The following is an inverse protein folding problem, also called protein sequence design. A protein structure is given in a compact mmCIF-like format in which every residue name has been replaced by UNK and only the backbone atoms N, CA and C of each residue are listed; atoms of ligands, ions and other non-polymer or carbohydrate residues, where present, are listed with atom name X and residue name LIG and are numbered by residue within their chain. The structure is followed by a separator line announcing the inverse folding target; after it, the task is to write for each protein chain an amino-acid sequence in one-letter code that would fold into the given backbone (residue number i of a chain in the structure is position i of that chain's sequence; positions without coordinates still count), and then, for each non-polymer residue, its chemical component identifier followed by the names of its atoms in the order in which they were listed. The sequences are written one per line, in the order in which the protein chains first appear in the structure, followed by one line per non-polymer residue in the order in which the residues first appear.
data_IF_086437181562
#
_entry.id   IF_086437181562
#
_cell.length_a   1.000
_cell.length_b   1.000
_cell.length_c   1.000
_cell.angle_alpha   90.00
_cell.angle_beta   90.00
_cell.angle_gamma   90.00
#
_symmetry.space_group_name_H-M   'P 1'
#
loop_
_entity.id
_entity.type
_entity.pdbx_description
1 polymer ?
#
# COMPACT_ATOMS: atom_id res chain seq x y z
N UNK A 1 12.49 0.81 66.96
CA UNK A 1 12.20 0.53 65.60
C UNK A 1 13.61 1.24 65.16
N UNK A 2 14.28 -0.29 64.53
CA UNK A 2 15.56 0.31 63.71
C UNK A 2 15.94 0.29 62.34
N UNK A 3 15.74 2.22 61.55
CA UNK A 3 15.70 2.43 60.58
C UNK A 3 17.52 1.62 59.90
N UNK A 4 17.76 1.18 58.56
CA UNK A 4 18.47 0.71 58.24
C UNK A 4 19.25 1.93 57.41
N UNK A 5 20.96 2.11 57.84
CA UNK A 5 21.73 2.82 57.66
C UNK A 5 21.69 3.36 56.10
N UNK A 6 21.81 4.51 55.64
CA UNK A 6 21.68 5.06 54.50
C UNK A 6 22.69 4.21 53.06
N UNK A 7 24.00 3.75 53.67
CA UNK A 7 25.00 3.01 53.16
C UNK A 7 24.64 1.67 52.49
N UNK A 8 23.41 0.80 53.46
CA UNK A 8 22.88 -0.24 52.83
C UNK A 8 22.07 -0.02 51.35
N UNK A 9 21.29 1.37 51.75
CA UNK A 9 20.52 1.15 50.45
C UNK A 9 21.18 1.86 49.02
N UNK A 10 22.20 2.25 48.84
CA UNK A 10 22.97 2.57 48.12
C UNK A 10 23.61 1.26 47.54
N UNK A 11 24.16 -0.28 48.60
CA UNK A 11 25.11 -1.25 47.60
C UNK A 11 23.61 -1.87 47.17
N UNK A 12 22.66 -2.51 47.60
CA UNK A 12 21.34 -2.62 47.30
C UNK A 12 21.34 -2.18 45.77
N UNK A 13 21.03 -0.93 45.98
CA UNK A 13 20.69 0.10 44.27
C UNK A 13 21.79 -0.47 43.29
N UNK A 14 23.15 -0.62 43.88
CA UNK A 14 24.49 -0.51 42.96
C UNK A 14 24.74 -2.32 41.90
N UNK A 15 23.93 -2.85 43.01
CA UNK A 15 24.06 -4.80 42.34
C UNK A 15 22.52 -4.63 41.99
N UNK A 16 21.65 -3.77 41.72
CA UNK A 16 20.23 -3.99 41.01
C UNK A 16 21.00 -3.48 39.28
N UNK A 17 21.66 -2.60 39.59
CA UNK A 17 22.58 -1.96 38.20
C UNK A 17 23.36 -2.50 37.63
N UNK A 18 23.99 -3.37 38.09
CA UNK A 18 24.85 -4.64 37.89
C UNK A 18 24.20 -5.54 37.12
N UNK A 19 23.13 -6.22 37.71
CA UNK A 19 22.58 -7.18 37.36
C UNK A 19 21.65 -7.29 36.06
N UNK A 20 21.93 -5.84 35.22
CA UNK A 20 20.83 -5.58 33.85
C UNK A 20 22.08 -5.20 32.94
N UNK A 21 22.86 -5.70 32.66
CA UNK A 21 24.12 -5.84 31.47
C UNK A 21 24.81 -7.13 31.65
N UNK A 22 24.07 -8.13 31.49
CA UNK A 22 24.64 -9.06 30.88
C UNK A 22 23.79 -9.14 28.87
N UNK A 23 24.22 -7.80 28.65
CA UNK A 23 23.87 -7.72 26.77
C UNK A 23 24.48 -9.12 26.13
N UNK A 24 23.33 -10.07 26.53
CA UNK A 24 23.68 -10.98 25.16
C UNK A 24 23.72 -9.70 23.81
N UNK A 25 24.66 -10.32 23.17
CA UNK A 25 24.89 -9.80 22.16
C UNK A 25 23.47 -10.54 21.12
N UNK A 26 23.11 -9.62 20.88
CA UNK A 26 21.77 -10.04 19.64
C UNK A 26 22.35 -10.84 18.70
N UNK A 27 21.86 -12.52 19.04
CA UNK A 27 22.55 -13.32 17.58
C UNK A 27 21.30 -13.17 16.29
N UNK A 28 22.96 -12.45 15.52
CA UNK A 28 21.90 -12.39 14.25
C UNK A 28 21.09 -13.66 13.77
N UNK A 29 20.06 -13.91 14.17
CA UNK A 29 19.91 -14.82 13.85
C UNK A 29 19.16 -14.43 12.43
N UNK A 30 19.94 -14.66 11.60
CA UNK A 30 19.74 -14.89 9.78
C UNK A 30 18.51 -15.51 9.74
N UNK A 31 17.45 -14.03 10.31
CA UNK A 31 15.79 -14.31 9.77
C UNK A 31 15.54 -14.96 8.07
N UNK A 32 15.92 -15.92 7.71
CA UNK A 32 15.25 -16.20 6.40
C UNK A 32 13.88 -15.76 6.26
N UNK A 33 13.45 -14.39 5.73
CA UNK A 33 12.26 -13.97 5.37
C UNK A 33 11.79 -15.24 4.31
N UNK A 34 10.18 -15.25 4.74
CA UNK A 34 9.57 -16.54 4.04
C UNK A 34 9.63 -15.26 2.38
N UNK A 35 9.09 -16.21 1.44
CA UNK A 35 8.58 -15.54 0.16
C UNK A 35 8.18 -14.46 0.11
N UNK A 36 6.71 -14.94 0.93
CA UNK A 36 5.71 -13.88 0.95
C UNK A 36 6.65 -12.31 1.51
N UNK A 37 6.80 -12.86 2.87
CA UNK A 37 7.56 -11.40 3.44
C UNK A 37 8.88 -10.90 2.56
N UNK A 38 9.78 -11.23 1.79
CA UNK A 38 10.59 -10.46 0.35
C UNK A 38 9.69 -10.15 -0.30
N UNK A 39 8.77 -10.38 -0.97
CA UNK A 39 8.21 -9.65 -1.60
C UNK A 39 7.31 -8.22 -1.23
N UNK A 40 6.92 -8.29 -0.34
CA UNK A 40 6.70 -7.18 0.53
C UNK A 40 7.84 -6.38 0.97
N UNK A 41 9.35 -6.87 1.52
CA UNK A 41 10.28 -6.28 1.65
C UNK A 41 10.91 -5.23 0.49
N UNK A 42 10.73 -6.49 -0.70
CA UNK A 42 11.30 -5.63 -2.15
C UNK A 42 10.19 -4.67 -2.93
N UNK A 43 9.25 -4.33 -2.00
CA UNK A 43 8.70 -3.59 -2.59
C UNK A 43 7.48 -4.04 -3.53
N UNK A 44 7.53 -5.04 -3.85
CA UNK A 44 7.13 -5.90 -4.98
C UNK A 44 5.81 -6.21 -5.13
N UNK A 45 5.28 -6.00 -4.04
CA UNK A 45 3.47 -5.83 -3.67
C UNK A 45 2.34 -5.41 -4.65
N UNK A 46 2.36 -3.88 -4.31
CA UNK A 46 1.78 -2.80 -5.53
C UNK A 46 1.95 -2.85 -6.69
N UNK A 47 3.33 -3.09 -7.38
CA UNK A 47 3.35 -3.07 -8.23
C UNK A 47 2.99 -4.35 -9.18
N UNK A 48 3.25 -5.50 -8.68
CA UNK A 48 2.65 -6.47 -9.46
C UNK A 48 1.05 -6.51 -9.40
N UNK A 49 0.14 -6.14 -8.56
CA UNK A 49 -0.98 -5.68 -8.58
C UNK A 49 -1.25 -4.95 -9.29
N UNK A 50 -0.64 -3.59 -9.57
CA UNK A 50 -0.53 -2.93 -10.68
C UNK A 50 -0.79 -2.98 -12.08
N UNK A 51 0.38 -4.19 -12.67
CA UNK A 51 0.97 -4.84 -13.70
C UNK A 51 -0.13 -5.67 -14.19
N UNK A 52 -0.03 -5.99 -13.15
CA UNK A 52 -1.65 -7.24 -13.48
C UNK A 52 -2.93 -6.62 -13.42
N UNK A 53 -3.63 -5.94 -13.34
CA UNK A 53 -4.82 -5.17 -13.35
C UNK A 53 -4.61 -4.32 -14.50
N UNK A 54 -3.65 -3.88 -14.80
CA UNK A 54 -3.40 -3.35 -15.91
C UNK A 54 -3.45 -4.07 -17.46
N UNK A 55 -3.01 -4.76 -16.86
CA UNK A 55 -3.23 -5.94 -17.99
C UNK A 55 -4.60 -6.12 -18.54
N UNK A 56 -5.51 -7.00 -16.84
CA UNK A 56 -6.39 -7.66 -16.93
C UNK A 56 -7.81 -6.72 -17.44
N UNK A 57 -7.71 -5.82 -17.10
CA UNK A 57 -8.53 -4.66 -17.16
C UNK A 57 -8.79 -4.32 -19.24
N UNK A 58 -7.54 -4.32 -20.04
CA UNK A 58 -7.45 -4.20 -21.39
C UNK A 58 -8.14 -5.42 -21.41
N UNK A 59 -7.97 -6.99 -21.68
CA UNK A 59 -8.15 -8.27 -21.78
C UNK A 59 -9.41 -8.41 -21.27
N UNK A 60 -10.53 -7.81 -20.47
CA UNK A 60 -11.15 -7.88 -19.87
C UNK A 60 -12.46 -6.78 -21.17
N UNK A 61 -11.62 -5.74 -21.76
CA UNK A 61 -12.53 -5.17 -22.97
C UNK A 61 -12.12 -5.68 -24.19
N UNK A 62 -11.22 -6.89 -24.38
CA UNK A 62 -10.91 -7.64 -25.66
C UNK A 62 -9.77 -6.96 -26.10
N UNK A 63 -8.98 -6.16 -25.54
CA UNK A 63 -7.96 -5.53 -26.36
C UNK A 63 -6.82 -6.06 -26.02
N UNK A 64 -5.76 -6.31 -26.64
CA UNK A 64 -4.12 -7.02 -26.41
C UNK A 64 -3.35 -5.59 -26.54
N UNK A 65 -3.43 -5.52 -24.86
CA UNK A 65 -1.96 -4.45 -24.52
C UNK A 65 -1.27 -5.26 -25.11
N UNK A 66 0.34 -4.45 -25.30
CA UNK A 66 1.92 -4.25 -25.43
C UNK A 66 2.10 -4.60 -23.92
N UNK A 67 2.96 -5.39 -24.14
CA UNK A 67 3.56 -5.88 -23.05
C UNK A 67 4.43 -4.85 -22.02
N UNK A 68 4.79 -3.96 -22.92
CA UNK A 68 5.23 -2.28 -22.26
C UNK A 68 4.66 -1.50 -21.30
N UNK A 69 3.21 -1.45 -21.46
CA UNK A 69 2.24 -1.27 -20.96
C UNK A 69 1.81 -1.94 -19.32
N UNK A 70 1.91 -3.20 -19.12
CA UNK A 70 1.55 -3.46 -18.01
C UNK A 70 3.62 -3.44 -17.28
N UNK A 71 4.70 -3.54 -18.01
CA UNK A 71 5.87 -3.35 -18.05
C UNK A 71 6.08 -1.93 -16.92
N UNK A 72 5.85 -1.08 -17.69
CA UNK A 72 6.02 0.28 -17.32
C UNK A 72 5.28 0.86 -16.43
N UNK A 73 3.86 0.32 -16.14
CA UNK A 73 3.39 0.15 -14.81
C UNK A 73 3.91 -0.21 -13.98
N UNK A 74 4.61 -1.39 -13.91
CA UNK A 74 4.84 -1.81 -12.74
C UNK A 74 6.75 -1.35 -12.15
N UNK A 75 7.17 -0.45 -13.38
CA UNK A 75 8.34 0.27 -13.09
C UNK A 75 8.54 1.33 -12.30
N UNK A 76 6.88 1.86 -12.85
CA UNK A 76 6.93 3.57 -11.95
C UNK A 76 6.04 2.92 -10.77
N UNK A 77 5.46 2.39 -10.49
CA UNK A 77 4.68 1.93 -9.05
C UNK A 77 5.81 1.61 -8.04
N UNK A 78 7.01 0.69 -8.69
CA UNK A 78 7.75 0.33 -7.81
C UNK A 78 8.79 1.16 -7.46
N UNK A 79 8.70 1.86 -8.23
CA UNK A 79 9.96 3.56 -8.00
C UNK A 79 9.21 4.02 -7.03
N UNK A 80 8.09 4.38 -7.28
CA UNK A 80 7.16 5.42 -6.28
C UNK A 80 7.12 4.79 -5.06
N UNK A 81 7.04 3.21 -4.71
CA UNK A 81 6.92 2.71 -3.43
C UNK A 81 8.34 2.43 -2.45
N UNK A 82 9.07 2.28 -3.20
CA UNK A 82 10.75 2.22 -2.97
C UNK A 82 11.38 3.53 -1.91
N UNK A 83 10.92 4.80 -3.28
CA UNK A 83 11.49 6.02 -2.94
C UNK A 83 10.50 6.57 -1.50
N UNK A 84 9.01 6.46 -1.23
CA UNK A 84 8.47 6.68 -0.34
C UNK A 84 9.02 5.85 0.96
N UNK A 85 9.35 4.23 1.13
CA UNK A 85 9.94 3.66 2.10
C UNK A 85 11.00 4.15 2.29
N UNK A 86 12.06 4.29 1.39
CA UNK A 86 13.22 5.24 1.30
C UNK A 86 13.35 6.34 2.46
N UNK A 87 12.54 7.38 2.10
CA UNK A 87 12.22 8.99 2.89
C UNK A 87 11.39 8.44 3.88
N UNK A 88 10.59 7.50 4.10
CA UNK A 88 9.95 6.81 5.49
C UNK A 88 11.41 6.80 6.70
N UNK A 89 11.82 6.09 6.15
CA UNK A 89 12.92 5.22 6.63
C UNK A 89 14.06 6.86 7.13
N UNK A 90 13.87 7.56 6.56
CA UNK A 90 15.24 8.73 7.30
C UNK A 90 14.41 9.57 8.02
N UNK A 91 12.98 9.50 7.86
CA UNK A 91 12.08 10.04 9.07
C UNK A 91 11.92 9.39 10.09
N UNK A 92 12.24 8.55 10.02
CA UNK A 92 12.36 7.67 11.31
C UNK A 92 13.47 7.37 11.99
N UNK A 93 14.92 7.66 11.52
CA UNK A 93 16.11 8.07 11.97
C UNK A 93 15.80 8.99 12.59
N UNK A 94 15.39 10.43 12.11
CA UNK A 94 15.30 11.46 12.69
C UNK A 94 13.89 11.46 14.39
N UNK A 95 13.24 10.23 14.72
CA UNK A 95 12.01 10.54 15.35
C UNK A 95 12.52 9.17 16.20
N UNK A 96 13.25 8.41 16.79
CA UNK A 96 13.58 6.87 17.11
C UNK A 96 12.67 7.07 18.21
N UNK A 97 12.14 7.68 18.89
CA UNK A 97 10.89 7.07 20.27
C UNK A 97 9.58 6.90 19.56
N UNK A 98 9.25 7.19 18.17
CA UNK A 98 7.81 6.93 17.98
C UNK A 98 7.71 5.56 16.72
N UNK A 99 8.57 4.76 16.76
CA UNK A 99 8.33 3.67 16.74
C UNK A 99 8.46 2.55 16.80
N UNK A 100 7.26 1.99 16.35
CA UNK A 100 6.61 0.37 16.44
C UNK A 100 7.49 -0.79 16.64
N UNK A 101 7.85 -1.70 16.72
CA UNK A 101 9.20 -2.71 16.94
C UNK A 101 8.78 -3.38 15.24
N UNK A 102 7.65 -3.84 14.56
CA UNK A 102 6.88 -4.13 13.39
C UNK A 102 7.60 -3.37 12.44
N UNK A 103 7.10 -2.24 12.36
CA UNK A 103 7.30 -0.97 11.09
C UNK A 103 8.72 -0.29 11.27
N UNK A 104 9.80 -0.87 12.55
CA UNK A 104 10.87 -1.03 12.47
C UNK A 104 11.82 -1.95 11.46
N UNK A 105 11.09 -3.12 11.94
CA UNK A 105 11.95 -3.86 10.62
C UNK A 105 11.79 -3.69 9.31
N UNK A 106 10.29 -3.31 8.45
CA UNK A 106 10.62 -2.52 7.33
C UNK A 106 11.93 -2.17 6.79
N UNK A 107 11.64 -0.48 7.90
CA UNK A 107 12.67 1.06 7.61
C UNK A 107 13.89 0.55 7.74
N UNK A 108 14.12 -0.79 8.65
CA UNK A 108 15.65 -1.35 8.73
C UNK A 108 15.98 -2.22 7.67
N UNK A 109 15.20 -2.79 7.10
CA UNK A 109 15.49 -3.71 5.34
C UNK A 109 15.61 -2.84 4.92
N UNK A 110 15.26 -1.62 4.18
CA UNK A 110 15.37 -0.45 3.35
C UNK A 110 16.72 0.15 3.35
N UNK A 111 16.78 1.07 4.79
CA UNK A 111 17.53 1.41 5.13
C UNK A 111 19.29 0.55 4.76
N UNK A 112 19.43 -0.36 5.74
CA UNK A 112 20.56 -1.37 5.65
C UNK A 112 20.88 -1.77 4.10
N UNK A 113 19.82 -1.84 2.43
CA UNK A 113 20.02 -2.22 1.75
C UNK A 113 19.58 -0.66 0.72
N UNK A 114 19.93 0.39 1.08
CA UNK A 114 19.59 1.82 0.57
C UNK A 114 20.54 1.78 -0.57
N UNK A 115 21.96 1.19 -0.89
CA UNK A 115 22.51 1.96 -2.07
C UNK A 115 21.95 0.72 -3.18
N UNK A 116 21.37 -0.29 -2.82
CA UNK A 116 20.88 -1.30 -3.95
C UNK A 116 19.25 -1.05 -4.18
N UNK A 117 18.49 -0.42 -3.45
CA UNK A 117 17.05 0.32 -3.60
C UNK A 117 17.28 1.60 -4.59
N UNK A 118 18.30 2.62 -4.20
CA UNK A 118 18.96 3.58 -4.79
C UNK A 118 19.27 3.21 -6.51
N UNK A 119 20.69 2.39 -6.48
CA UNK A 119 20.71 1.73 -7.82
C UNK A 119 19.25 1.35 -8.51
N UNK A 120 18.64 0.34 -8.08
CA UNK A 120 17.58 0.00 -8.62
C UNK A 120 16.89 0.75 -9.04
N UNK A 121 16.04 1.96 -8.54
CA UNK A 121 15.48 2.70 -8.95
C UNK A 121 16.04 3.58 -10.17
N UNK A 122 17.54 3.87 -9.92
CA UNK A 122 18.08 4.55 -11.27
C UNK A 122 17.94 3.64 -12.86
N UNK A 123 18.42 2.15 -12.34
CA UNK A 123 18.22 1.47 -13.50
C UNK A 123 16.50 1.20 -14.14
N UNK A 124 15.86 1.27 -13.14
CA UNK A 124 13.99 1.31 -13.37
C UNK A 124 13.51 2.55 -14.35
N UNK A 125 14.65 3.44 -13.76
CA UNK A 125 13.78 4.76 -14.85
C UNK A 125 14.78 4.95 -15.86
N UNK A 126 15.91 4.30 -16.39
CA UNK A 126 16.57 4.42 -17.24
C UNK A 126 15.90 2.93 -17.89
N UNK A 127 15.31 1.71 -17.91
CA UNK A 127 14.20 1.14 -18.71
C UNK A 127 13.16 1.18 -18.93
N UNK A 128 12.46 2.28 -17.75
CA UNK A 128 11.20 3.42 -18.08
C UNK A 128 10.87 4.03 -19.18
N UNK A 129 12.66 4.87 -18.88
CA UNK A 129 12.69 5.78 -20.28
C UNK A 129 12.70 5.22 -21.59
N UNK A 130 13.25 3.96 -21.49
CA UNK A 130 13.58 2.93 -23.05
C UNK A 130 11.85 2.48 -22.94
N UNK A 131 10.73 2.79 -22.51
CA UNK A 131 9.70 1.78 -22.35
C UNK A 131 8.73 2.91 -22.93
N UNK A 132 8.83 4.53 -23.20
CA UNK A 132 7.99 5.72 -23.00
C UNK A 132 7.63 5.98 -24.30
N UNK A 133 8.48 5.50 -25.40
CA UNK A 133 8.41 5.43 -26.55
C UNK A 133 7.59 4.18 -27.56
N UNK A 134 7.18 3.73 -26.73
CA UNK A 134 6.16 2.52 -26.67
C UNK A 134 4.98 2.13 -26.54
N UNK A 135 4.79 3.35 -25.47
CA UNK A 135 3.47 4.08 -24.87
C UNK A 135 2.64 5.15 -25.81
N UNK A 136 1.63 4.61 -26.14
CA UNK A 136 -0.06 5.65 -26.62
C UNK A 136 0.75 7.18 -25.98
N UNK A 137 0.65 8.15 -26.76
CA UNK A 137 0.64 9.25 -27.00
C UNK A 137 -0.35 10.08 -25.55
N UNK A 138 -1.45 9.26 -26.05
CA UNK A 138 -2.66 9.90 -25.43
C UNK A 138 -2.54 9.42 -23.75
N UNK A 139 -1.80 7.82 -23.61
CA UNK A 139 -1.62 7.16 -22.30
C UNK A 139 -0.85 8.70 -21.53
N UNK A 140 0.75 8.57 -21.76
CA UNK A 140 1.15 9.36 -21.71
C UNK A 140 0.93 10.91 -20.97
N UNK A 141 0.07 11.57 -22.06
CA UNK A 141 -0.58 12.95 -21.93
C UNK A 141 -1.74 12.50 -20.34
N UNK A 142 -2.44 11.61 -20.15
CA UNK A 142 -3.01 11.26 -19.10
C UNK A 142 -1.99 10.79 -17.89
N UNK A 143 -0.85 10.34 -17.99
CA UNK A 143 -0.30 9.82 -17.10
C UNK A 143 0.84 11.01 -16.69
N UNK A 144 1.07 11.60 -17.65
CA UNK A 144 1.48 12.96 -17.30
C UNK A 144 0.40 14.47 -15.85
N UNK A 145 -0.68 14.21 -16.62
CA UNK A 145 -1.82 14.74 -15.76
C UNK A 145 -1.81 14.60 -14.67
N UNK A 146 -2.00 12.90 -14.13
CA UNK A 146 -1.67 12.28 -13.34
C UNK A 146 -0.91 12.73 -12.33
N UNK A 147 0.61 12.67 -12.52
CA UNK A 147 1.56 12.72 -12.22
C UNK A 147 1.91 13.85 -11.63
N UNK A 148 1.24 14.85 -12.50
CA UNK A 148 1.11 16.26 -11.80
C UNK A 148 0.21 16.23 -10.60
N UNK A 149 -0.95 15.81 -10.52
CA UNK A 149 -1.97 15.67 -9.26
C UNK A 149 -1.22 15.25 -8.51
N UNK A 150 -0.47 14.35 -8.83
CA UNK A 150 0.33 13.68 -7.34
C UNK A 150 1.25 14.24 -7.04
N UNK A 151 1.74 14.99 -7.85
CA UNK A 151 3.06 15.77 -7.41
C UNK A 151 2.46 17.18 -6.67
N UNK A 152 1.09 17.50 -7.01
CA UNK A 152 0.85 18.71 -5.95
C UNK A 152 0.17 18.05 -4.99
N UNK A 153 -0.36 16.87 -5.10
CA UNK A 153 -0.74 16.30 -3.72
C UNK A 153 0.29 16.19 -2.85
N UNK A 154 1.89 15.70 -3.00
CA UNK A 154 2.63 15.73 -2.16
C UNK A 154 2.88 17.23 -1.98
N UNK A 155 2.92 17.67 -2.79
CA UNK A 155 3.49 18.81 -2.43
C UNK A 155 2.96 19.56 -1.69
N UNK A 156 1.66 19.81 -1.50
CA UNK A 156 0.51 20.16 -0.40
C UNK A 156 1.19 19.59 1.06
N UNK A 157 1.04 17.97 1.18
CA UNK A 157 0.99 18.04 2.05
C UNK A 157 2.42 18.02 3.28
N UNK A 158 3.39 17.87 2.22
CA UNK A 158 4.77 18.64 2.86
C UNK A 158 5.41 20.21 3.40
N UNK A 159 4.89 20.84 2.55
CA UNK A 159 5.25 22.16 2.64
C UNK A 159 4.73 22.81 3.78
N UNK A 160 2.78 22.18 4.20
CA UNK A 160 2.40 22.42 5.30
C UNK A 160 2.28 21.41 5.99
N UNK A 161 2.95 21.54 6.66
CA UNK A 161 3.16 20.37 7.94
C UNK A 161 2.03 21.25 8.90
N UNK A 162 1.66 20.28 9.92
CA UNK A 162 0.63 20.39 10.50
C UNK A 162 0.39 20.70 11.99
N UNK A 163 1.29 21.88 11.62
CA UNK A 163 0.98 22.60 13.58
C UNK A 163 0.21 23.42 13.38
N UNK A 164 -1.09 23.46 12.84
CA UNK A 164 -2.14 23.82 12.99
C UNK A 164 -3.37 22.91 13.12
N UNK A 165 -3.50 22.69 13.99
CA UNK A 165 -4.67 21.50 13.56
C UNK A 165 -6.06 21.87 12.97
N UNK A 166 -6.09 23.10 12.39
CA UNK A 166 -7.31 23.59 11.55
C UNK A 166 -6.84 23.26 10.38
N UNK A 167 -5.96 23.37 9.64
CA UNK A 167 -5.54 23.20 8.66
C UNK A 167 -4.91 21.48 8.11
N UNK A 168 -4.86 20.57 9.02
CA UNK A 168 -5.25 19.34 8.62
C UNK A 168 -5.70 18.59 8.48
N UNK A 169 -7.32 19.48 8.94
CA UNK A 169 -8.93 19.01 9.11
C UNK A 169 -9.25 18.52 7.28
N UNK A 170 -8.30 19.66 6.25
CA UNK A 170 -9.12 19.50 4.95
C UNK A 170 -8.05 18.92 4.37
N UNK A 171 -6.94 18.04 4.55
CA UNK A 171 -6.01 17.13 3.82
C UNK A 171 -6.81 15.91 3.15
N UNK A 172 -6.85 15.57 2.01
CA UNK A 172 -7.09 14.51 1.58
C UNK A 172 -6.76 13.19 2.46
N UNK A 173 -7.12 12.05 2.90
CA UNK A 173 -6.20 11.17 3.67
C UNK A 173 -5.59 10.47 2.53
N UNK A 174 -4.12 9.64 3.39
CA UNK A 174 -3.17 8.95 2.23
C UNK A 174 -4.33 8.09 1.55
N UNK A 175 -5.22 6.83 2.75
CA UNK A 175 -5.71 6.37 2.20
C UNK A 175 -6.57 5.97 0.83
N UNK A 176 -7.33 7.59 1.12
CA UNK A 176 -8.23 8.19 -0.20
C UNK A 176 -7.46 8.21 -1.53
N UNK A 177 -5.97 8.96 -1.04
CA UNK A 177 -5.50 9.52 -2.36
C UNK A 177 -4.75 7.99 -2.70
N UNK A 178 -4.55 6.98 -2.37
CA UNK A 178 -3.80 5.66 -2.99
C UNK A 178 -5.10 5.21 -3.86
N UNK A 179 -6.04 5.29 -3.30
CA UNK A 179 -7.90 4.24 -3.82
C UNK A 179 -8.21 5.20 -4.97
N UNK A 180 -7.41 6.61 -5.00
CA UNK A 180 -7.91 7.44 -6.07
C UNK A 180 -6.89 7.51 -7.38
N UNK A 181 -5.54 7.53 -6.99
CA UNK A 181 -4.80 7.76 -8.09
C UNK A 181 -4.02 6.25 -8.63
N UNK A 182 -4.52 5.00 -7.63
CA UNK A 182 -3.61 3.77 -8.39
C UNK A 182 -4.64 3.28 -9.39
N UNK A 183 -5.92 3.47 -9.22
CA UNK A 183 -6.92 3.00 -10.04
C UNK A 183 -7.22 3.74 -11.14
N UNK A 184 -7.16 4.86 -11.10
CA UNK A 184 -6.81 6.05 -12.25
C UNK A 184 -5.74 5.52 -13.16
N UNK A 185 -4.16 5.63 -13.03
CA UNK A 185 -3.05 5.04 -13.91
C UNK A 185 -3.32 3.60 -13.92
N UNK A 186 -4.10 2.49 -13.44
CA UNK A 186 -4.32 1.08 -13.92
C UNK A 186 -5.37 0.91 -15.16
N UNK A 187 -6.38 2.06 -15.22
CA UNK A 187 -6.92 2.09 -16.59
C UNK A 187 -6.85 2.89 -17.17
N UNK A 188 -5.92 3.57 -17.35
CA UNK A 188 -5.25 4.96 -18.13
C UNK A 188 -4.97 3.99 -19.18
N UNK A 189 -3.90 2.88 -19.86
CA UNK A 189 -3.69 2.46 -20.86
C UNK A 189 -4.80 1.69 -21.49
N UNK A 190 -5.83 1.60 -21.15
CA UNK A 190 -7.47 0.96 -21.68
C UNK A 190 -8.49 1.96 -22.30
N UNK A 191 -8.38 3.11 -21.49
CA UNK A 191 -8.98 4.09 -21.94
C UNK A 191 -8.35 5.40 -22.94
N UNK A 192 -7.00 4.84 -22.96
CA UNK A 192 -6.46 5.74 -23.96
C UNK A 192 -6.15 5.43 -25.17
N UNK A 193 -6.66 4.17 -25.47
CA UNK A 193 -6.87 3.41 -26.87
C UNK A 193 -8.25 3.33 -27.23
N UNK A 194 -9.08 2.80 -26.37
CA UNK A 194 -10.65 3.21 -27.09
C UNK A 194 -11.33 4.05 -25.51
N UNK A 195 -11.42 5.76 -25.96
CA UNK A 195 -11.92 6.47 -25.54
C UNK A 195 -13.53 6.07 -24.84
N UNK A 196 -14.50 5.61 -26.13
CA UNK A 196 -15.93 5.00 -25.86
C UNK A 196 -15.97 4.14 -24.20
N UNK A 197 -14.95 3.96 -23.85
CA UNK A 197 -15.08 2.70 -22.68
C UNK A 197 -15.20 3.91 -21.30
N UNK A 198 -14.63 4.64 -21.44
CA UNK A 198 -14.89 5.58 -20.55
C UNK A 198 -15.73 5.33 -19.22
N UNK A 199 -16.83 5.94 -19.86
CA UNK A 199 -18.33 5.68 -19.29
C UNK A 199 -18.23 3.90 -18.82
N UNK A 200 -18.62 3.56 -19.56
CA UNK A 200 -18.53 1.70 -19.77
C UNK A 200 -17.96 1.17 -18.48
N UNK A 201 -16.76 1.96 -18.38
CA UNK A 201 -15.77 1.25 -17.06
C UNK A 201 -15.27 2.43 -15.82
N UNK A 202 -16.04 3.28 -16.05
CA UNK A 202 -15.83 3.55 -14.75
C UNK A 202 -16.82 3.32 -13.37
N UNK A 203 -17.84 2.11 -13.45
CA UNK A 203 -18.45 1.98 -12.48
C UNK A 203 -17.25 1.02 -11.70
N UNK A 204 -16.77 0.13 -12.57
CA UNK A 204 -15.69 -0.95 -12.35
C UNK A 204 -14.58 -0.08 -11.97
N UNK A 205 -14.54 0.79 -12.01
CA UNK A 205 -12.90 1.82 -12.09
C UNK A 205 -13.07 2.35 -10.53
N UNK A 206 -14.31 3.02 -10.17
CA UNK A 206 -14.89 3.33 -8.85
C UNK A 206 -15.16 2.30 -7.99
N UNK A 207 -15.60 0.90 -8.08
CA UNK A 207 -15.28 -0.13 -6.87
C UNK A 207 -14.07 -0.39 -6.78
N UNK A 208 -13.27 -0.50 -8.09
CA UNK A 208 -11.57 -1.05 -7.48
C UNK A 208 -11.17 -0.34 -6.91
N UNK A 209 -11.22 1.71 -7.14
CA UNK A 209 -10.89 2.57 -6.37
C UNK A 209 -11.19 2.26 -5.00
N UNK A 210 -12.84 1.80 -4.99
CA UNK A 210 -13.40 1.75 -3.13
C UNK A 210 -12.14 0.36 -2.58
N UNK A 211 -11.81 -0.79 -3.20
CA UNK A 211 -11.26 -2.03 -2.76
C UNK A 211 -9.88 -1.55 -2.38
N UNK A 212 -9.00 -0.61 -2.99
CA UNK A 212 -7.80 0.14 -2.93
C UNK A 212 -7.84 1.04 -1.41
N UNK A 213 -8.82 1.91 -1.77
CA UNK A 213 -8.81 2.60 -0.02
C UNK A 213 -9.50 1.62 0.86
N UNK A 214 -10.10 0.63 0.98
CA UNK A 214 -10.46 -0.13 1.83
C UNK A 214 -9.30 -0.94 1.80
N UNK A 215 -8.33 -1.47 1.15
CA UNK A 215 -7.14 -2.18 1.45
C UNK A 215 -6.32 -1.55 2.59
N UNK A 216 -5.93 0.07 1.76
CA UNK A 216 -4.95 1.17 2.89
C UNK A 216 -5.66 1.11 4.38
N UNK A 217 -7.23 1.42 4.43
CA UNK A 217 -7.94 1.23 5.64
C UNK A 217 -7.61 0.09 6.65
N UNK A 218 -7.57 -1.15 5.89
CA UNK A 218 -7.07 -2.43 6.84
C UNK A 218 -6.13 -2.20 7.16
N UNK A 219 -5.26 -1.86 6.80
CA UNK A 219 -3.81 -1.51 7.17
C UNK A 219 -3.36 -1.09 8.30
N UNK A 220 -4.33 0.26 7.77
CA UNK A 220 -4.02 1.42 8.92
C UNK A 220 -4.91 0.26 10.61
N UNK A 221 -5.92 0.03 10.21
CA UNK A 221 -6.43 -0.46 11.65
C UNK A 221 -5.62 -1.54 12.23
N UNK A 222 -4.84 -2.28 11.17
CA UNK A 222 -4.36 -3.33 12.29
C UNK A 222 -2.87 -2.56 12.40
N UNK A 223 -2.33 -1.65 11.93
CA UNK A 223 -1.05 -1.26 12.78
C UNK A 223 -1.39 -0.29 14.10
N UNK A 224 -2.21 0.27 13.87
CA UNK A 224 -3.20 1.53 14.82
C UNK A 224 -4.13 1.02 15.86
N UNK A 225 -3.70 -0.53 16.79
CA UNK A 225 -5.02 -1.10 17.75
C UNK A 225 -5.21 0.07 18.52
N UNK A 226 -5.46 0.95 18.79
CA UNK A 226 -6.48 1.97 19.94
C UNK A 226 -5.58 3.39 19.76
N UNK A 227 -5.04 3.42 18.66
CA UNK A 227 -4.27 4.51 18.73
C UNK A 227 -4.77 5.69 17.56
N UNK A 228 -6.45 5.76 17.63
CA UNK A 228 -6.98 6.80 16.54
C UNK A 228 -7.02 8.08 16.93
N UNK A 229 -6.38 8.75 17.91
CA UNK A 229 -6.78 10.34 17.72
C UNK A 229 -5.94 10.96 16.78
N UNK A 230 -4.83 10.67 16.68
CA UNK A 230 -4.04 11.18 15.45
C UNK A 230 -4.53 11.43 14.36
N UNK A 231 -5.30 10.97 13.48
CA UNK A 231 -5.97 10.00 12.48
C UNK A 231 -6.71 11.02 11.92
N UNK A 232 -6.52 11.60 10.89
CA UNK A 232 -7.83 12.11 10.02
C UNK A 232 -9.38 12.10 10.37
N UNK A 233 -10.80 12.97 10.45
CA UNK A 233 -11.68 12.42 10.82
C UNK A 233 -12.41 11.38 10.20
N UNK A 234 -12.22 11.53 8.85
CA UNK A 234 -12.47 10.17 7.48
C UNK A 234 -11.94 9.06 8.10
N UNK A 235 -10.59 9.26 8.54
CA UNK A 235 -10.38 7.59 8.71
C UNK A 235 -10.75 7.15 9.98
N UNK A 236 -10.92 7.89 11.01
CA UNK A 236 -11.35 7.40 12.18
C UNK A 236 -13.12 6.68 12.07
N UNK A 237 -13.69 7.20 10.91
CA UNK A 237 -14.87 7.24 10.77
C UNK A 237 -14.82 6.22 10.28
N UNK A 238 -14.08 5.89 8.61
CA UNK A 238 -13.94 4.74 7.68
C UNK A 238 -13.18 3.64 8.76
N UNK A 239 -12.25 3.53 9.10
CA UNK A 239 -11.87 2.68 10.37
C UNK A 239 -12.86 1.79 11.01
N UNK A 240 -13.65 2.92 12.21
CA UNK A 240 -14.93 1.90 13.09
C UNK A 240 -15.82 1.67 12.16
N UNK A 241 -16.26 2.12 10.81
CA UNK A 241 -16.93 1.41 10.40
C UNK A 241 -17.11 0.64 8.84
N UNK A 242 -15.35 0.24 9.28
CA UNK A 242 -14.67 -0.74 8.11
C UNK A 242 -15.52 -2.21 7.44
N UNK A 243 -16.32 -2.85 8.53
CA UNK A 243 -16.90 -4.23 8.12
C UNK A 243 -18.34 -3.77 7.38
N UNK A 244 -18.70 -2.74 7.61
CA UNK A 244 -19.80 -2.36 7.11
C UNK A 244 -19.44 -1.74 5.42
N UNK A 245 -18.83 -0.82 5.70
CA UNK A 245 -18.13 -0.24 4.53
C UNK A 245 -17.19 -1.55 2.83
N UNK A 246 -17.04 -2.39 3.75
CA UNK A 246 -16.99 -3.84 2.84
C UNK A 246 -18.13 -4.26 2.73
N UNK A 247 -18.62 -4.30 3.62
CA UNK A 247 -20.15 -5.30 2.92
C UNK A 247 -20.81 -4.27 1.95
N UNK A 248 -20.97 -3.06 1.99
CA UNK A 248 -21.58 -2.35 1.26
C UNK A 248 -20.64 -2.38 -0.06
N UNK A 249 -19.61 -2.37 -0.26
CA UNK A 249 -18.85 -2.37 -1.43
C UNK A 249 -18.99 -3.97 -1.88
N UNK A 250 -18.64 -5.07 -1.56
CA UNK A 250 -19.00 -6.13 -1.70
C UNK A 250 -20.37 -6.30 -2.53
N UNK A 251 -21.83 -5.81 -1.90
CA UNK A 251 -23.12 -5.91 -2.70
C UNK A 251 -23.09 -5.11 -3.51
N UNK A 252 -22.66 -3.97 -3.76
CA UNK A 252 -22.06 -3.04 -4.78
C UNK A 252 -21.49 -3.66 -6.24
N UNK A 253 -20.57 -4.47 -6.08
CA UNK A 253 -19.86 -5.12 -6.97
C UNK A 253 -21.41 -6.58 -7.37
N UNK A 254 -21.56 -7.05 -6.43
CA UNK A 254 -22.92 -7.77 -7.24
C UNK A 254 -23.99 -7.46 -7.63
N UNK A 255 -24.53 -6.32 -7.41
CA UNK A 255 -25.34 -5.17 -7.95
C UNK A 255 -24.92 -5.04 -9.77
N UNK A 256 -23.78 -4.28 -9.49
CA UNK A 256 -22.98 -4.19 -10.67
C UNK A 256 -22.97 -4.98 -11.56
N UNK A 257 -22.03 -6.29 -10.79
CA UNK A 257 -21.89 -7.29 -11.94
C UNK A 257 -22.88 -8.30 -12.82
N UNK A 258 -24.38 -8.03 -11.78
CA UNK A 258 -25.57 -8.30 -12.33
C UNK A 258 -26.20 -7.46 -13.72
N UNK A 259 -25.61 -6.41 -14.00
CA UNK A 259 -26.24 -5.46 -14.77
C UNK A 259 -24.83 -5.04 -16.06
N UNK A 260 -23.74 -5.15 -15.99
CA UNK A 260 -22.78 -4.74 -16.84
C UNK A 260 -22.39 -5.82 -17.94
N UNK A 261 -21.62 -5.66 -18.89
CA UNK A 261 -21.41 -6.68 -20.00
C UNK A 261 -20.63 -7.29 -19.72
N UNK A 262 -20.37 -8.73 -20.09
CA UNK A 262 -19.39 -9.62 -19.56
C UNK A 262 -17.93 -9.29 -19.45
N UNK A 263 -17.23 -8.72 -20.17
CA UNK A 263 -16.54 -7.72 -19.90
C UNK A 263 -15.89 -7.49 -18.42
N UNK A 264 -16.47 -5.82 -18.79
CA UNK A 264 -17.39 -5.26 -17.07
C UNK A 264 -17.37 -6.14 -16.52
N UNK A 265 -17.68 -6.78 -16.07
CA UNK A 265 -18.50 -7.74 -15.27
C UNK A 265 -17.65 -8.23 -14.25
N UNK A 266 -16.41 -9.09 -15.16
CA UNK A 266 -14.85 -9.85 -14.68
C UNK A 266 -14.34 -8.34 -14.00
N UNK A 267 -14.50 -7.44 -14.07
CA UNK A 267 -13.39 -6.27 -13.46
C UNK A 267 -14.43 -6.22 -11.90
N UNK A 268 -15.66 -6.15 -11.78
CA UNK A 268 -16.67 -5.96 -10.96
C UNK A 268 -16.51 -7.37 -10.02
N UNK A 269 -16.21 -8.39 -10.54
CA UNK A 269 -16.13 -10.04 -9.97
C UNK A 269 -15.31 -9.49 -9.35
N UNK A 270 -13.78 -9.48 -9.48
CA UNK A 270 -12.19 -9.40 -9.26
C UNK A 270 -12.45 -8.39 -8.13
N UNK A 271 -13.01 -7.15 -8.52
CA UNK A 271 -13.08 -6.33 -7.12
C UNK A 271 -13.74 -7.02 -5.65
N UNK A 272 -14.54 -7.50 -6.41
CA UNK A 272 -16.23 -8.19 -4.77
C UNK A 272 -15.42 -9.30 -3.96
N UNK A 273 -14.71 -9.99 -4.82
CA UNK A 273 -13.66 -11.63 -4.79
C UNK A 273 -12.17 -10.77 -3.59
N UNK A 274 -11.78 -9.68 -3.80
CA UNK A 274 -11.03 -8.79 -2.98
C UNK A 274 -11.19 -8.12 -1.79
N UNK A 275 -12.44 -7.77 -2.07
CA UNK A 275 -13.13 -7.19 -0.83
C UNK A 275 -13.31 -8.51 0.16
N UNK A 276 -13.89 -9.57 -0.05
CA UNK A 276 -14.53 -10.48 0.46
C UNK A 276 -12.88 -11.28 1.26
N UNK A 277 -12.13 -11.69 0.67
CA UNK A 277 -10.67 -11.93 1.38
C UNK A 277 -10.00 -10.82 1.85
N UNK A 278 -10.13 -9.80 1.84
CA UNK A 278 -9.97 -8.33 2.58
C UNK A 278 -10.72 -9.03 4.26
N UNK A 279 -11.90 -9.02 4.07
CA UNK A 279 -12.94 -9.21 5.19
C UNK A 279 -12.29 -10.56 5.97
N UNK A 280 -12.03 -11.59 5.00
CA UNK A 280 -11.70 -13.09 5.47
C UNK A 280 -10.52 -12.70 6.01
N UNK A 281 -9.52 -12.14 5.74
CA UNK A 281 -7.87 -11.73 6.43
C UNK A 281 -8.18 -10.89 7.69
N UNK A 282 -9.57 -9.85 7.83
CA UNK A 282 -9.65 -9.32 8.89
C UNK A 282 -10.07 -10.30 10.09
N UNK A 283 -10.62 -11.07 9.64
CA UNK A 283 -11.31 -12.03 10.40
C UNK A 283 -10.00 -12.85 11.09
N UNK A 284 -9.09 -12.79 10.80
CA UNK A 284 -8.01 -13.71 10.97
C UNK A 284 -6.56 -13.21 11.44
N UNK A 285 -6.73 -11.66 11.61
CA UNK A 285 -5.45 -11.07 11.39
C UNK A 285 -4.39 -11.14 12.70
N UNK A 286 -5.20 -10.98 13.74
CA UNK A 286 -4.22 -11.69 15.27
C UNK A 286 -3.28 -12.43 15.26
N UNK A 287 -3.98 -13.67 14.05
CA UNK A 287 -2.82 -14.80 13.94
C UNK A 287 -1.81 -14.57 13.04
N UNK A 288 -1.70 -13.54 12.37
CA UNK A 288 -0.77 -13.21 11.42
C UNK A 288 0.22 -11.92 11.55
N UNK A 289 1.63 -12.13 11.78
CA UNK A 289 2.45 -11.11 11.82
C UNK A 289 2.11 -10.17 10.94
N UNK A 290 2.73 -8.44 11.20
CA UNK A 290 2.51 -7.44 10.34
C UNK A 290 2.72 -7.13 8.79
N UNK A 291 3.92 -8.57 8.51
CA UNK A 291 4.67 -8.05 7.24
C UNK A 291 3.59 -9.38 6.49
N UNK A 292 3.18 -10.23 7.31
CA UNK A 292 2.54 -11.53 6.71
C UNK A 292 1.26 -10.80 6.51
N UNK A 293 0.25 -9.80 7.14
CA UNK A 293 -0.40 -9.67 7.11
C UNK A 293 -0.58 -7.93 6.06
N UNK A 294 0.31 -7.57 6.06
CA UNK A 294 0.73 -6.46 4.70
C UNK A 294 0.44 -7.25 2.89
N UNK A 295 2.06 -8.11 3.59
CA UNK A 295 1.73 -8.80 1.88
C UNK A 295 0.11 -9.56 1.68
N UNK A 296 -0.35 -9.85 2.51
CA UNK A 296 -1.85 -10.95 2.87
C UNK A 296 -2.21 -10.20 1.74
N UNK A 297 -2.51 -8.43 2.25
CA UNK A 297 -3.34 -7.83 1.98
C UNK A 297 -3.78 -6.89 0.33
N UNK A 298 -2.04 -7.27 -0.11
CA UNK A 298 -1.74 -7.01 -1.43
C UNK A 298 -2.01 -8.25 -2.07
N UNK A 299 -1.70 -9.17 -1.59
CA UNK A 299 -1.92 -10.70 -2.58
C UNK A 299 -4.00 -10.92 -2.33
N UNK A 300 -4.61 -10.24 -1.53
CA UNK A 300 -6.09 -10.23 -1.48
C UNK A 300 -6.22 -9.76 -3.02
N UNK A 301 -5.48 -8.64 -3.41
CA UNK A 301 -5.88 -7.62 -4.93
C UNK A 301 -5.29 -8.53 -6.15
N UNK A 302 -4.64 -9.51 -5.57
CA UNK A 302 -4.56 -10.63 -7.33
C UNK A 302 -5.68 -11.40 -7.67
N UNK A 303 -6.82 -11.48 -7.28
CA UNK A 303 -7.67 -11.76 -7.89
C UNK A 303 -8.09 -11.91 -9.18
N UNK A 304 -7.53 -10.98 -10.09
CA UNK A 304 -7.61 -11.66 -11.57
C UNK A 304 -6.80 -12.71 -11.99
N UNK A 305 -6.33 -13.37 -11.25
CA UNK A 305 -5.38 -14.07 -11.43
C UNK A 305 -6.45 -15.76 -11.65
N UNK A 306 -7.48 -15.54 -10.41
CA UNK A 306 -8.49 -16.33 -10.21
C UNK A 306 -9.34 -16.66 -11.36
N UNK A 307 -9.48 -15.52 -12.06
CA UNK A 307 -10.71 -15.32 -13.58
C UNK A 307 -9.65 -15.19 -14.88
N UNK A 308 -8.50 -15.55 -14.96
CA UNK A 308 -7.88 -14.90 -15.92
C UNK A 308 -8.54 -16.78 -17.23
N UNK A 309 -8.27 -17.72 -16.35
CA UNK A 309 -9.09 -19.03 -17.14
C UNK A 309 -10.14 -18.81 -17.94
N UNK A 310 -11.05 -17.65 -17.09
CA UNK A 310 -12.54 -17.61 -18.03
C UNK A 310 -12.57 -16.50 -19.00
N UNK A 311 -11.41 -15.38 -19.78
CA UNK A 311 -11.59 -14.32 -20.31
C UNK A 311 -10.88 -15.03 -21.67
N UNK A 312 -11.23 -16.48 -22.24
CA UNK A 312 -10.89 -16.97 -23.55
C UNK A 312 -11.58 -16.65 -24.29
#
# INVERSE_FOLDING_TARGET
MNQPSPTRLRAISRERSRTRLSLVPPRELRTRYSPLALWHLLSLDAPTVAALWTWFVARCCGLALPWSAPAAMFLAVWMLYATDRLLDARLLEARPDAALPELEERHRFHHRHKRAFLAGIVGASALLAGLLPRIAPEALRLYALLASLLFAYFFLIHIYPSNNSSVGAHRLPKELAVGIFFPAAVFIPTVARVPELRLLLAPAALLFAAVCTLNCLYLYAWEHPGSRVEAHWTTRFATRHLPALSGITAMLCCGVFAFEPRGAAMLTLASGMSVLLLMLLHWRWERLSAIHLRAAADLALLTPLLLVFFLR
#
